data_IF_758086854001
#
_entry.id   IF_758086854001
#
_cell.length_a   1.000
_cell.length_b   1.000
_cell.length_c   1.000
_cell.angle_alpha   90.00
_cell.angle_beta   90.00
_cell.angle_gamma   90.00
#
_symmetry.space_group_name_H-M   'P 1'
#
loop_
_entity.id
_entity.type
_entity.pdbx_description
1 polymer ?
#
# COMPACT_ATOMS: atom_id res chain seq x y z
N UNK A 1 -31.86 5.91 -27.00
CA UNK A 1 -32.69 5.60 -27.88
C UNK A 1 -33.82 4.74 -27.66
N UNK A 2 -34.81 4.93 -27.55
CA UNK A 2 -36.56 4.65 -27.08
C UNK A 2 -37.17 4.21 -28.70
N UNK A 3 -37.25 2.75 -28.80
CA UNK A 3 -37.98 3.00 -30.13
C UNK A 3 -37.08 3.55 -31.18
N UNK A 4 -35.83 3.55 -31.43
CA UNK A 4 -34.89 4.10 -32.40
C UNK A 4 -35.19 6.08 -32.50
N UNK A 5 -36.02 6.26 -31.64
CA UNK A 5 -35.97 7.61 -31.07
C UNK A 5 -35.48 8.23 -30.41
N UNK A 6 -34.30 9.18 -30.82
CA UNK A 6 -33.08 10.15 -30.02
C UNK A 6 -34.03 10.89 -29.08
N UNK A 7 -34.05 10.35 -27.42
CA UNK A 7 -34.09 10.80 -26.19
C UNK A 7 -32.86 11.92 -25.44
N UNK A 8 -31.71 11.00 -25.84
CA UNK A 8 -30.38 11.81 -24.81
C UNK A 8 -29.35 11.30 -25.18
N UNK A 9 -28.08 12.41 -25.35
CA UNK A 9 -27.17 11.71 -25.57
C UNK A 9 -26.16 11.53 -24.24
N UNK A 10 -26.89 11.60 -22.99
CA UNK A 10 -25.72 11.78 -21.73
C UNK A 10 -26.82 11.11 -20.81
N UNK A 11 -26.59 9.93 -20.22
CA UNK A 11 -27.43 9.33 -19.15
C UNK A 11 -27.09 8.44 -18.24
N UNK A 12 -26.25 9.11 -17.52
CA UNK A 12 -25.48 8.32 -15.62
C UNK A 12 -26.36 7.86 -15.45
N UNK A 13 -27.88 7.45 -15.37
CA UNK A 13 -28.15 6.38 -14.71
C UNK A 13 -27.42 5.18 -15.29
N UNK A 14 -27.36 5.35 -16.64
CA UNK A 14 -27.21 3.29 -17.40
C UNK A 14 -25.65 3.26 -16.81
N UNK A 15 -24.77 3.74 -16.47
CA UNK A 15 -23.70 3.20 -15.76
C UNK A 15 -23.40 3.58 -15.05
N UNK A 16 -22.29 2.87 -13.51
CA UNK A 16 -21.96 3.16 -12.48
C UNK A 16 -21.00 4.06 -12.80
N UNK A 17 -20.39 4.69 -11.97
CA UNK A 17 -18.98 5.75 -12.16
C UNK A 17 -17.98 4.97 -12.28
N UNK A 18 -17.71 3.67 -11.92
CA UNK A 18 -16.10 2.98 -12.31
C UNK A 18 -16.46 2.44 -13.26
N UNK A 19 -17.51 2.57 -14.41
CA UNK A 19 -17.56 2.11 -15.55
C UNK A 19 -17.45 3.48 -17.05
N UNK A 20 -17.19 4.37 -16.42
CA UNK A 20 -17.43 6.01 -17.35
C UNK A 20 -16.43 5.65 -18.45
N UNK A 21 -15.55 4.76 -18.43
CA UNK A 21 -14.48 4.45 -19.72
C UNK A 21 -15.72 3.96 -20.59
N UNK A 22 -16.45 2.67 -20.75
CA UNK A 22 -17.17 2.31 -21.26
C UNK A 22 -18.31 3.19 -22.35
N UNK A 23 -18.31 3.04 -23.58
CA UNK A 23 -19.09 4.48 -24.74
C UNK A 23 -19.90 3.11 -25.27
N UNK A 24 -20.94 3.68 -25.67
CA UNK A 24 -22.29 2.94 -26.66
C UNK A 24 -23.36 4.06 -26.82
N UNK A 25 -24.42 2.64 -27.15
CA UNK A 25 -25.72 3.39 -27.14
C UNK A 25 -26.66 2.28 -26.60
N UNK A 26 -28.12 2.77 -26.38
CA UNK A 26 -29.03 1.78 -25.50
C UNK A 26 -29.93 2.40 -26.56
N UNK A 27 -30.61 1.07 -26.77
CA UNK A 27 -32.36 1.77 -27.74
C UNK A 27 -33.28 0.88 -26.87
N UNK A 28 -34.38 0.92 -26.44
CA UNK A 28 -35.56 0.42 -25.30
C UNK A 28 -36.44 0.29 -26.53
N UNK A 29 -37.21 -0.73 -26.38
CA UNK A 29 -38.75 -0.55 -26.97
C UNK A 29 -39.85 -0.90 -25.55
N UNK A 30 -39.08 -1.11 -24.33
CA UNK A 30 -39.62 -0.90 -23.23
C UNK A 30 -39.81 0.45 -22.54
N UNK A 31 -39.76 1.34 -22.79
CA UNK A 31 -39.61 3.03 -22.32
C UNK A 31 -40.69 3.52 -22.99
N UNK A 32 -41.56 4.28 -22.03
CA UNK A 32 -42.11 5.42 -23.20
C UNK A 32 -42.02 6.31 -23.88
N UNK A 33 -42.03 6.89 -25.58
CA UNK A 33 -41.36 7.33 -25.84
C UNK A 33 -41.43 8.80 -25.35
N UNK A 34 -42.16 9.26 -24.15
CA UNK A 34 -42.76 10.81 -23.71
C UNK A 34 -41.90 10.73 -22.36
N UNK A 35 -40.64 9.95 -21.85
CA UNK A 35 -39.73 10.04 -21.37
C UNK A 35 -38.84 11.27 -21.14
N UNK A 36 -38.89 11.87 -19.90
CA UNK A 36 -38.04 13.35 -19.89
C UNK A 36 -36.82 12.32 -18.90
N UNK A 37 -35.89 13.44 -19.01
CA UNK A 37 -34.22 12.98 -18.38
C UNK A 37 -34.99 12.64 -16.61
N UNK A 38 -36.00 13.49 -16.59
CA UNK A 38 -35.88 13.55 -14.72
C UNK A 38 -37.01 12.03 -14.58
N UNK A 39 -37.63 11.63 -15.21
CA UNK A 39 -38.30 10.23 -15.27
C UNK A 39 -37.34 9.09 -15.87
N UNK A 40 -36.15 9.62 -16.23
CA UNK A 40 -35.34 8.62 -16.40
C UNK A 40 -34.78 7.98 -15.09
N UNK A 41 -34.72 8.76 -14.20
CA UNK A 41 -33.58 8.83 -12.85
C UNK A 41 -34.36 7.00 -11.75
N UNK A 42 -35.35 7.55 -12.02
CA UNK A 42 -36.34 6.58 -11.00
C UNK A 42 -36.88 5.56 -11.98
N UNK A 43 -36.86 5.17 -12.92
CA UNK A 43 -36.97 4.32 -13.70
C UNK A 43 -36.37 2.77 -13.29
N UNK A 44 -37.64 1.74 -13.34
CA UNK A 44 -37.12 0.37 -12.95
C UNK A 44 -37.05 -0.04 -14.37
N UNK A 45 -37.44 0.12 -15.31
CA UNK A 45 -36.91 -0.75 -16.73
C UNK A 45 -35.13 -0.04 -17.04
N UNK A 46 -34.74 1.20 -16.58
CA UNK A 46 -33.25 1.70 -16.87
C UNK A 46 -32.26 0.93 -15.45
N UNK A 47 -33.19 1.12 -14.40
CA UNK A 47 -32.19 -0.01 -13.35
C UNK A 47 -32.08 -1.46 -13.47
N UNK A 48 -33.13 -2.22 -14.58
CA UNK A 48 -32.61 -3.65 -14.78
C UNK A 48 -31.85 -3.54 -16.16
N UNK A 49 -31.91 -2.34 -17.03
CA UNK A 49 -30.97 -2.37 -18.63
C UNK A 49 -29.80 -2.10 -17.65
N UNK A 50 -29.39 -1.31 -16.82
CA UNK A 50 -28.23 -0.77 -16.12
C UNK A 50 -27.44 -2.48 -15.84
N UNK A 51 -28.19 -2.76 -15.16
CA UNK A 51 -28.12 -4.29 -14.22
C UNK A 51 -27.19 -5.19 -15.59
N UNK A 52 -28.26 -5.26 -16.44
CA UNK A 52 -27.77 -6.13 -17.56
C UNK A 52 -26.76 -5.39 -18.35
N UNK A 53 -26.32 -3.95 -18.22
CA UNK A 53 -25.27 -3.99 -19.27
C UNK A 53 -23.49 -4.16 -18.10
N UNK A 54 -23.99 -3.82 -16.79
CA UNK A 54 -23.03 -3.77 -15.81
C UNK A 54 -22.71 -5.74 -15.95
N UNK A 55 -23.99 -6.09 -16.24
CA UNK A 55 -23.10 -7.53 -16.03
C UNK A 55 -22.87 -8.16 -17.29
N UNK A 56 -23.27 -7.42 -18.12
CA UNK A 56 -22.38 -8.03 -19.63
C UNK A 56 -20.58 -7.68 -19.85
N UNK A 57 -20.88 -6.16 -19.57
CA UNK A 57 -19.42 -5.56 -19.77
C UNK A 57 -18.22 -6.28 -18.16
N UNK A 58 -18.74 -6.69 -17.32
CA UNK A 58 -18.15 -7.57 -16.56
C UNK A 58 -17.68 -9.38 -17.11
N UNK A 59 -18.58 -9.96 -17.33
CA UNK A 59 -18.42 -11.10 -18.01
C UNK A 59 -17.25 -10.73 -19.12
N UNK A 60 -17.67 -9.62 -20.36
CA UNK A 60 -16.69 -9.80 -21.55
C UNK A 60 -14.97 -9.52 -20.68
N UNK A 61 -14.61 -9.03 -19.64
CA UNK A 61 -13.67 -8.38 -19.21
C UNK A 61 -13.22 -9.89 -18.65
N UNK A 62 -13.93 -10.68 -17.50
CA UNK A 62 -13.47 -11.89 -17.22
C UNK A 62 -12.79 -12.84 -18.37
N UNK A 63 -13.97 -12.95 -19.43
CA UNK A 63 -13.54 -13.81 -20.68
C UNK A 63 -12.01 -13.22 -21.53
N UNK A 64 -11.95 -11.83 -21.46
CA UNK A 64 -10.72 -11.46 -21.61
C UNK A 64 -9.42 -11.11 -21.11
N UNK A 65 -10.06 -11.60 -19.54
CA UNK A 65 -9.14 -11.83 -18.72
C UNK A 65 -8.19 -13.13 -18.82
N UNK A 66 -9.25 -14.16 -19.20
CA UNK A 66 -8.89 -15.38 -19.10
C UNK A 66 -8.28 -16.02 -20.65
N UNK A 67 -8.61 -15.45 -21.46
CA UNK A 67 -7.84 -15.78 -23.26
C UNK A 67 -7.06 -14.82 -23.84
N UNK A 68 -7.39 -13.73 -23.05
CA UNK A 68 -6.54 -12.52 -24.17
C UNK A 68 -5.55 -11.88 -22.76
N UNK A 69 -4.53 -12.61 -22.06
CA UNK A 69 -4.02 -11.86 -20.82
C UNK A 69 -3.55 -10.66 -21.34
N UNK A 70 -2.33 -10.40 -22.37
CA UNK A 70 -1.39 -9.36 -23.15
C UNK A 70 -2.61 -7.84 -23.11
N UNK A 71 -3.71 -8.40 -23.77
CA UNK A 71 -4.40 -7.66 -24.08
C UNK A 71 -5.40 -6.80 -22.95
N UNK A 72 -5.56 -8.20 -21.90
CA UNK A 72 -6.24 -7.15 -20.51
C UNK A 72 -5.14 -6.92 -19.66
N UNK A 73 -3.98 -6.72 -20.14
CA UNK A 73 -3.02 -6.30 -19.14
C UNK A 73 -3.08 -4.82 -19.58
N UNK A 74 -2.98 -4.68 -21.01
CA UNK A 74 -3.05 -3.17 -21.86
C UNK A 74 -4.49 -2.66 -20.96
N UNK A 75 -5.42 -3.52 -21.16
CA UNK A 75 -6.60 -2.84 -20.91
C UNK A 75 -6.49 -2.69 -19.34
N UNK A 76 -6.09 -3.22 -18.46
CA UNK A 76 -5.80 -3.15 -16.60
C UNK A 76 -4.99 -1.73 -16.63
N UNK A 77 -3.86 -1.77 -17.52
CA UNK A 77 -2.97 -0.55 -17.30
C UNK A 77 -3.67 0.85 -17.29
N UNK A 78 -4.72 0.70 -18.29
CA UNK A 78 -5.50 1.57 -18.49
C UNK A 78 -6.41 2.41 -18.01
N UNK A 79 -7.33 1.53 -17.15
CA UNK A 79 -8.55 1.40 -16.72
C UNK A 79 -8.56 0.78 -15.03
N UNK A 80 -7.80 -0.05 -14.52
CA UNK A 80 -7.72 -0.81 -13.60
C UNK A 80 -7.73 -0.33 -12.75
N UNK A 81 -7.60 1.29 -12.39
CA UNK A 81 -7.75 2.27 -11.24
C UNK A 81 -9.13 2.79 -11.09
N UNK A 82 -9.67 3.30 -12.60
CA UNK A 82 -11.33 3.23 -12.56
C UNK A 82 -11.80 2.35 -12.39
N UNK A 83 -11.95 1.00 -12.84
CA UNK A 83 -12.39 -0.44 -12.39
C UNK A 83 -12.28 -0.30 -11.06
N UNK A 84 -11.49 -0.42 -10.17
CA UNK A 84 -11.18 -0.85 -8.63
C UNK A 84 -12.11 0.06 -7.90
N UNK A 85 -12.21 1.65 -8.06
CA UNK A 85 -13.37 2.44 -7.69
C UNK A 85 -14.71 1.16 -7.26
N UNK A 86 -15.50 0.95 -8.18
CA UNK A 86 -16.31 0.07 -7.88
C UNK A 86 -15.92 -1.27 -6.67
N UNK A 87 -15.06 -1.36 -6.36
CA UNK A 87 -14.72 -2.27 -5.09
C UNK A 87 -15.30 -1.66 -3.60
N UNK A 88 -15.26 -0.30 -3.67
CA UNK A 88 -15.24 1.00 -2.66
C UNK A 88 -16.90 1.25 -3.11
N UNK A 89 -17.01 1.77 -4.36
CA UNK A 89 -18.60 2.02 -4.19
C UNK A 89 -19.72 1.37 -4.69
N UNK A 90 -19.72 -0.16 -4.91
CA UNK A 90 -20.77 -1.03 -4.90
C UNK A 90 -20.64 -2.61 -4.60
N UNK A 91 -21.18 -2.63 -3.13
CA UNK A 91 -20.76 -4.10 -2.49
C UNK A 91 -20.90 -5.35 -3.21
N UNK A 92 -21.98 -5.02 -4.13
CA UNK A 92 -22.74 -6.59 -4.86
C UNK A 92 -21.97 -6.56 -5.78
N UNK A 93 -21.06 -5.81 -6.62
CA UNK A 93 -20.34 -6.63 -7.24
C UNK A 93 -18.86 -6.27 -7.12
N UNK A 94 -17.92 -6.61 -5.71
CA UNK A 94 -16.70 -6.94 -5.09
C UNK A 94 -16.20 -8.31 -5.52
N UNK A 95 -17.08 -9.15 -5.79
CA UNK A 95 -16.47 -10.53 -6.08
C UNK A 95 -16.22 -10.77 -7.49
N UNK A 96 -17.51 -10.17 -8.60
CA UNK A 96 -16.83 -10.18 -9.55
C UNK A 96 -15.42 -9.02 -9.71
N UNK A 97 -15.25 -7.94 -9.20
CA UNK A 97 -14.55 -6.86 -9.39
C UNK A 97 -13.01 -7.45 -8.85
N UNK A 98 -12.91 -8.01 -7.78
CA UNK A 98 -11.59 -8.87 -7.16
C UNK A 98 -11.15 -9.77 -8.45
N UNK A 99 -11.91 -10.88 -8.91
CA UNK A 99 -11.39 -11.88 -9.50
C UNK A 99 -11.21 -10.90 -11.20
N UNK A 100 -11.20 -9.85 -11.58
CA UNK A 100 -11.01 -9.15 -12.85
C UNK A 100 -9.16 -8.04 -12.08
N UNK A 101 -9.54 -8.01 -10.91
CA UNK A 101 -8.10 -7.17 -10.55
C UNK A 101 -6.88 -7.32 -10.62
N UNK A 102 -6.24 -6.95 -11.11
CA UNK A 102 -4.64 -7.12 -10.99
C UNK A 102 -4.37 -6.44 -10.22
N UNK A 103 -2.33 -6.75 -9.72
CA UNK A 103 -1.73 -6.16 -9.37
C UNK A 103 -0.62 -6.48 -9.76
N UNK A 104 0.40 -5.03 -9.00
CA UNK A 104 2.19 -5.11 -8.88
C UNK A 104 2.27 -6.03 -7.77
N UNK A 105 3.47 -6.68 -7.79
CA UNK A 105 3.60 -7.42 -6.57
C UNK A 105 5.22 -7.62 -6.68
N UNK A 106 5.54 -7.99 -5.54
CA UNK A 106 7.29 -8.25 -5.36
C UNK A 106 7.57 -9.94 -5.88
N UNK A 107 6.16 -10.20 -6.21
CA UNK A 107 7.36 -11.71 -7.04
C UNK A 107 7.77 -11.71 -8.66
N UNK A 108 8.38 -11.39 -8.89
CA UNK A 108 9.41 -12.04 -9.99
C UNK A 108 10.86 -11.17 -9.54
N UNK A 109 11.39 -11.62 -10.62
CA UNK A 109 13.03 -11.30 -10.68
C UNK A 109 13.73 -9.80 -11.02
N UNK A 110 12.73 -8.95 -11.51
CA UNK A 110 12.62 -7.95 -12.45
C UNK A 110 11.90 -6.34 -11.63
N UNK A 111 10.97 -7.01 -10.50
CA UNK A 111 10.51 -5.91 -9.61
C UNK A 111 9.28 -5.30 -10.07
N UNK A 112 8.49 -6.25 -10.44
CA UNK A 112 7.23 -5.24 -10.16
C UNK A 112 6.43 -5.19 -11.86
N UNK A 113 7.05 -5.90 -12.87
CA UNK A 113 6.50 -5.20 -14.56
C UNK A 113 5.27 -6.00 -14.35
N UNK A 114 5.54 -7.48 -14.06
CA UNK A 114 4.03 -8.45 -14.36
C UNK A 114 2.91 -8.27 -13.33
N UNK A 115 1.40 -8.29 -14.31
CA UNK A 115 0.38 -8.20 -13.02
C UNK A 115 -0.31 -9.54 -13.12
N UNK A 116 0.01 -9.45 -10.84
CA UNK A 116 -0.50 -10.76 -10.88
C UNK A 116 -2.21 -10.82 -10.43
N UNK A 117 -3.48 -11.45 -10.47
CA UNK A 117 -4.40 -11.69 -9.88
C UNK A 117 -4.42 -11.67 -8.52
N UNK A 118 -5.41 -12.10 -7.64
CA UNK A 118 -5.17 -12.24 -6.15
C UNK A 118 -5.35 -13.53 -6.16
N UNK A 119 -6.25 -14.52 -6.85
CA UNK A 119 -5.90 -15.66 -7.38
C UNK A 119 -4.39 -16.76 -7.05
N UNK A 120 -3.88 -16.01 -8.34
CA UNK A 120 -2.20 -16.23 -8.13
C UNK A 120 -1.65 -15.87 -6.76
N UNK A 121 -1.71 -14.72 -6.48
CA UNK A 121 -1.26 -14.76 -5.01
C UNK A 121 -1.57 -15.27 -4.00
N UNK A 122 -2.98 -15.94 -3.97
CA UNK A 122 -3.02 -17.00 -2.90
C UNK A 122 -2.63 -18.14 -3.10
N UNK A 123 -2.60 -18.97 -4.39
CA UNK A 123 -1.63 -19.80 -4.50
C UNK A 123 -0.50 -19.54 -4.10
N UNK A 124 0.34 -18.60 -4.09
CA UNK A 124 1.54 -18.55 -3.98
C UNK A 124 1.99 -18.17 -2.37
N UNK A 125 0.94 -18.41 -1.51
CA UNK A 125 1.07 -18.25 -0.30
C UNK A 125 1.73 -18.99 0.50
N UNK A 126 2.76 -18.14 1.46
CA UNK A 126 3.75 -19.30 2.32
C UNK A 126 2.68 -20.61 3.27
N UNK A 127 4.02 -21.35 3.81
CA UNK A 127 3.18 -22.19 4.68
C UNK A 127 3.01 -20.92 6.18
N UNK A 128 1.67 -21.08 6.82
CA UNK A 128 1.57 -20.06 7.58
C UNK A 128 1.65 -18.84 7.65
N UNK A 129 1.29 -18.68 6.48
CA UNK A 129 0.97 -17.32 5.71
C UNK A 129 -0.31 -17.06 6.05
N UNK A 130 -1.11 -16.30 6.58
CA UNK A 130 -2.42 -16.12 7.09
C UNK A 130 -2.94 -14.86 6.66
N UNK A 131 -2.70 -13.70 5.41
CA UNK A 131 -2.55 -12.72 5.16
C UNK A 131 -2.20 -12.25 3.88
N UNK A 132 -2.77 -11.32 3.12
CA UNK A 132 -2.97 -10.99 2.07
C UNK A 132 -1.60 -9.55 2.34
N UNK A 133 -0.50 -9.69 1.94
CA UNK A 133 0.12 -8.59 2.53
C UNK A 133 0.52 -7.56 1.33
N UNK A 134 0.36 -6.47 1.87
CA UNK A 134 0.54 -5.20 1.00
C UNK A 134 1.26 -3.58 1.61
N UNK A 135 1.30 -3.21 0.33
CA UNK A 135 2.49 -1.86 0.22
C UNK A 135 1.49 -0.81 -0.13
N UNK A 136 1.04 0.37 0.14
CA UNK A 136 0.66 1.70 -0.99
C UNK A 136 2.31 2.81 -0.66
N UNK A 137 2.17 2.92 -2.29
CA UNK A 137 3.09 3.80 -2.34
C UNK A 137 2.92 5.17 -3.58
N UNK A 138 3.60 6.03 -3.67
CA UNK A 138 3.40 7.00 -4.79
C UNK A 138 3.55 6.95 -6.30
N UNK A 139 4.88 5.41 -6.07
CA UNK A 139 5.38 5.05 -8.04
C UNK A 139 5.67 3.44 -6.62
N UNK A 140 5.43 3.25 -8.20
CA UNK A 140 5.71 1.80 -8.08
C UNK A 140 7.44 1.09 -7.83
N UNK A 141 8.38 2.33 -8.43
CA UNK A 141 9.99 2.30 -7.74
C UNK A 141 9.97 2.89 -6.55
N UNK A 142 9.50 4.08 -6.39
CA UNK A 142 9.18 3.74 -4.25
C UNK A 142 8.56 2.55 -3.69
N UNK A 143 8.13 2.19 -3.96
CA UNK A 143 7.11 0.97 -3.57
C UNK A 143 8.22 -0.16 -3.51
N UNK A 144 8.50 -0.37 -4.53
CA UNK A 144 9.80 -1.38 -4.48
C UNK A 144 10.85 -1.49 -3.74
N UNK A 145 10.89 -0.39 -3.67
CA UNK A 145 12.77 -0.05 -2.62
C UNK A 145 12.50 0.08 -1.41
N UNK A 146 10.80 -0.32 -0.62
CA UNK A 146 11.09 0.29 1.01
C UNK A 146 11.59 -0.48 1.41
N UNK A 147 12.15 0.18 2.71
CA UNK A 147 12.58 -0.79 3.29
C UNK A 147 11.53 -1.40 4.32
N UNK A 148 10.39 -1.38 4.43
CA UNK A 148 9.53 -2.36 4.59
C UNK A 148 9.60 -3.84 4.13
N UNK A 149 9.47 -3.83 3.12
CA UNK A 149 9.76 -5.35 1.99
C UNK A 149 10.49 -6.03 2.63
N UNK A 150 12.33 -5.49 3.67
CA UNK A 150 13.59 -6.39 3.73
C UNK A 150 12.86 -8.03 3.92
N UNK A 151 12.18 -7.81 5.12
CA UNK A 151 11.96 -8.86 5.76
C UNK A 151 11.27 -10.04 5.08
N UNK A 152 10.33 -9.25 4.64
CA UNK A 152 9.22 -10.34 3.46
C UNK A 152 9.92 -10.54 2.65
N UNK A 153 11.27 -10.21 1.30
CA UNK A 153 11.62 -10.55 0.53
C UNK A 153 12.80 -11.35 0.96
N UNK A 154 13.23 -11.50 2.45
CA UNK A 154 13.83 -12.38 2.58
C UNK A 154 13.62 -13.86 3.37
N UNK A 155 12.27 -13.99 3.36
CA UNK A 155 11.68 -15.19 4.03
C UNK A 155 10.81 -15.65 1.98
N UNK A 156 11.21 -14.99 1.27
CA UNK A 156 10.16 -15.35 -0.02
C UNK A 156 8.87 -14.93 -0.33
N UNK A 157 8.55 -14.30 0.45
CA UNK A 157 7.20 -13.81 0.92
C UNK A 157 6.19 -12.66 -0.03
N UNK A 158 5.66 -12.80 -0.70
CA UNK A 158 5.00 -11.95 -2.06
C UNK A 158 4.35 -10.58 -0.97
N UNK A 159 4.45 -9.50 -1.53
CA UNK A 159 3.60 -8.49 -1.17
C UNK A 159 3.30 -7.52 -2.73
N UNK A 160 1.86 -7.05 -2.12
CA UNK A 160 1.12 -6.23 -3.51
C UNK A 160 1.57 -5.01 -3.09
N UNK A 161 1.82 -4.54 -4.55
CA UNK A 161 2.21 -2.94 -4.89
C UNK A 161 1.04 -2.44 -4.98
N UNK A 162 0.44 -1.78 -4.52
CA UNK A 162 -0.71 -0.29 -4.80
C UNK A 162 -0.54 0.72 -4.44
N UNK A 163 -0.11 1.51 -5.85
CA UNK A 163 0.04 2.58 -6.41
C UNK A 163 -0.83 3.59 -6.93
N UNK A 164 -2.24 3.16 -7.05
CA UNK A 164 -3.49 4.13 -7.02
C UNK A 164 -4.23 4.48 -5.88
N UNK A 165 -4.44 5.72 -5.66
CA UNK A 165 -5.04 6.96 -4.90
C UNK A 165 -6.32 5.90 -4.67
N UNK A 166 -6.83 5.27 -5.07
CA UNK A 166 -8.32 4.62 -4.83
C UNK A 166 -8.02 3.12 -3.89
N UNK A 167 -6.67 2.56 -3.73
CA UNK A 167 -6.70 1.43 -3.02
C UNK A 167 -6.83 1.86 -1.09
N UNK A 168 -6.08 2.84 -0.90
CA UNK A 168 -6.19 2.99 0.19
C UNK A 168 -8.01 3.26 0.60
N UNK A 169 -9.34 2.95 -0.31
CA UNK A 169 -10.46 3.45 0.30
C UNK A 169 -10.86 2.18 0.30
N UNK A 170 -10.45 1.20 -1.14
CA UNK A 170 -11.63 -0.26 -1.35
C UNK A 170 -10.73 -1.15 -0.77
N UNK A 171 -9.35 -1.18 0.14
CA UNK A 171 -8.66 -2.25 1.07
C UNK A 171 -9.31 -2.08 2.10
N UNK A 172 -9.62 -1.17 2.65
CA UNK A 172 -10.44 -1.47 4.17
C UNK A 172 -11.85 -1.83 4.25
N UNK A 173 -12.39 -1.26 2.98
CA UNK A 173 -14.38 -1.51 3.33
C UNK A 173 -13.79 -2.90 2.06
N UNK A 174 -13.52 -3.89 0.93
CA UNK A 174 -13.35 -5.03 1.42
C UNK A 174 -12.74 -6.06 2.24
N UNK A 175 -12.02 -5.65 2.80
CA UNK A 175 -11.16 -6.31 4.51
C UNK A 175 -10.47 -7.47 3.60
N UNK A 176 -10.96 -8.60 3.11
CA UNK A 176 -10.42 -10.11 3.08
C UNK A 176 -10.72 -10.51 1.47
N UNK A 177 -10.03 -11.64 1.28
CA UNK A 177 -10.41 -12.14 -0.08
C UNK A 177 -9.77 -13.61 0.09
N UNK A 178 -10.95 -14.20 -0.16
CA UNK A 178 -11.09 -16.00 -0.14
C UNK A 178 -10.51 -16.75 1.41
N UNK A 179 -11.22 -15.26 2.00
CA UNK A 179 -10.71 -15.91 4.20
C UNK A 179 -9.65 -15.54 4.63
N UNK A 180 -8.58 -15.08 3.62
CA UNK A 180 -7.21 -14.08 3.88
C UNK A 180 -7.78 -12.08 4.12
N UNK A 181 -7.59 -12.02 5.16
CA UNK A 181 -7.61 -10.68 5.57
C UNK A 181 -6.38 -9.80 4.87
N UNK A 182 -6.64 -8.51 4.04
CA UNK A 182 -5.28 -7.59 3.87
C UNK A 182 -4.97 -7.07 5.16
N UNK A 183 -2.92 -7.33 5.03
CA UNK A 183 -2.48 -6.85 6.00
C UNK A 183 -1.28 -5.62 5.17
N UNK A 184 -1.50 -4.37 5.34
CA UNK A 184 -0.41 -3.59 5.66
C UNK A 184 1.49 -3.58 5.92
N UNK A 185 2.06 -4.01 5.25
CA UNK A 185 3.38 -4.17 5.64
C UNK A 185 4.00 -3.11 6.63
N UNK A 186 3.34 -1.91 6.43
CA UNK A 186 3.12 -0.54 7.24
C UNK A 186 2.96 -0.65 8.61
N UNK A 187 2.49 -1.51 8.93
CA UNK A 187 1.51 -1.65 10.13
C UNK A 187 2.28 -2.63 11.24
N UNK A 188 2.42 -2.20 12.73
CA UNK A 188 2.30 -3.19 13.89
C UNK A 188 3.73 -4.05 14.01
N UNK A 189 3.98 -5.01 14.44
CA UNK A 189 4.65 -5.86 13.99
C UNK A 189 4.83 -7.16 12.85
N UNK A 190 5.89 -7.15 12.36
CA UNK A 190 5.59 -8.36 11.04
C UNK A 190 5.51 -9.46 12.27
N UNK A 191 4.78 -10.83 11.83
CA UNK A 191 4.04 -11.36 12.13
C UNK A 191 5.01 -12.61 11.36
N UNK A 192 6.05 -12.08 10.84
CA UNK A 192 7.56 -13.33 10.25
C UNK A 192 7.29 -14.64 10.44
N UNK A 193 7.99 -14.35 11.49
CA UNK A 193 8.03 -15.60 12.93
C UNK A 193 7.09 -16.76 12.52
N UNK A 194 6.05 -16.59 12.45
CA UNK A 194 4.96 -17.75 12.35
C UNK A 194 4.94 -17.95 10.72
N UNK A 195 5.43 -17.76 9.52
CA UNK A 195 5.80 -17.90 8.57
C UNK A 195 6.77 -18.46 8.13
N UNK A 196 6.94 -19.96 7.47
CA UNK A 196 8.27 -20.68 7.06
C UNK A 196 8.72 -19.76 5.28
N UNK A 197 9.73 -19.17 5.81
CA UNK A 197 10.59 -18.66 4.37
C UNK A 197 10.85 -19.97 3.85
N UNK A 198 11.51 -19.60 2.14
CA UNK A 198 11.99 -20.60 1.48
C UNK A 198 13.71 -20.78 2.08
N UNK A 199 13.60 -22.07 2.51
CA UNK A 199 14.82 -22.91 2.71
C UNK A 199 16.25 -22.14 1.94
N UNK A 200 16.38 -21.09 0.81
CA UNK A 200 17.50 -21.06 0.70
C UNK A 200 17.52 -19.54 0.90
N UNK A 201 16.27 -18.68 1.68
CA UNK A 201 16.55 -17.48 1.94
C UNK A 201 16.76 -17.32 3.52
N UNK A 202 17.21 -18.32 4.36
CA UNK A 202 17.11 -18.03 5.62
C UNK A 202 18.46 -17.60 6.17
N UNK A 203 18.56 -16.57 5.76
CA UNK A 203 19.86 -15.68 6.56
C UNK A 203 19.11 -15.57 8.53
N UNK A 204 19.62 -16.36 8.87
CA UNK A 204 19.27 -15.86 10.00
C UNK A 204 19.61 -14.91 10.45
N UNK A 205 18.89 -13.88 11.03
CA UNK A 205 19.07 -12.21 11.54
C UNK A 205 20.36 -12.55 12.47
N UNK A 206 21.49 -11.83 12.17
CA UNK A 206 22.55 -11.56 13.01
C UNK A 206 21.96 -11.23 14.45
N UNK A 207 22.90 -11.51 15.61
CA UNK A 207 22.03 -11.33 16.74
C UNK A 207 22.52 -9.82 16.94
N UNK A 208 21.25 -9.16 17.45
CA UNK A 208 21.45 -7.99 17.56
C UNK A 208 22.65 -7.56 18.44
N UNK A 209 23.26 -6.13 18.38
CA UNK A 209 24.25 -5.76 19.00
C UNK A 209 24.48 -5.50 21.11
N UNK A 210 25.62 -5.83 20.91
CA UNK A 210 25.59 -5.82 22.31
C UNK A 210 25.06 -4.63 23.21
N UNK A 211 24.22 -4.38 23.87
CA UNK A 211 23.99 -3.05 24.88
C UNK A 211 22.87 -2.14 23.62
N UNK A 212 22.10 -2.99 22.94
CA UNK A 212 21.07 -2.43 21.88
C UNK A 212 19.48 -1.90 22.83
N UNK A 213 19.53 -2.54 24.25
CA UNK A 213 18.25 -2.12 24.47
C UNK A 213 18.96 -0.93 25.88
N UNK A 214 19.99 -0.56 26.12
CA UNK A 214 20.27 0.59 26.18
C UNK A 214 20.41 1.95 24.92
N UNK A 215 20.93 1.90 23.90
CA UNK A 215 20.63 2.21 22.83
C UNK A 215 19.44 2.72 22.56
N UNK A 216 18.33 2.01 22.32
CA UNK A 216 16.93 2.31 22.12
C UNK A 216 16.27 3.00 23.73
N UNK A 217 16.59 2.83 25.02
CA UNK A 217 16.15 3.95 25.55
C UNK A 217 16.70 5.08 25.50
N UNK A 218 18.13 5.55 25.47
CA UNK A 218 18.47 7.20 25.17
C UNK A 218 17.70 7.18 23.85
N UNK A 219 17.34 6.70 22.93
CA UNK A 219 16.94 7.23 21.62
C UNK A 219 15.34 7.70 21.70
N UNK A 220 14.53 6.77 22.85
CA UNK A 220 13.02 7.08 23.04
C UNK A 220 13.54 8.20 23.88
N UNK A 221 14.18 8.74 24.98
CA UNK A 221 14.92 9.75 25.61
C UNK A 221 15.14 10.94 24.85
N UNK A 222 15.73 10.62 23.71
CA UNK A 222 16.17 11.88 22.61
C UNK A 222 15.35 12.14 21.67
N UNK A 223 14.54 11.54 21.19
CA UNK A 223 13.39 11.46 20.32
C UNK A 223 11.59 11.98 21.30
N UNK A 224 12.21 11.96 22.60
CA UNK A 224 10.60 12.35 22.83
C UNK A 224 9.05 12.10 22.23
N UNK A 225 8.50 12.81 22.13
CA UNK A 225 7.04 13.25 21.27
C UNK A 225 6.81 13.36 20.09
N UNK A 226 8.61 12.70 19.58
CA UNK A 226 8.88 12.88 17.75
C UNK A 226 8.47 11.32 17.03
N UNK A 227 8.60 10.56 17.98
CA UNK A 227 8.07 9.42 17.60
C UNK A 227 6.98 8.33 18.87
N UNK A 228 6.45 7.56 18.57
CA UNK A 228 5.54 7.12 19.06
C UNK A 228 6.52 6.14 20.32
N UNK A 229 7.44 5.58 19.44
CA UNK A 229 8.13 4.31 20.73
C UNK A 229 9.48 4.33 19.39
N UNK A 230 10.68 3.64 20.18
CA UNK A 230 12.15 3.14 19.19
C UNK A 230 11.80 1.66 19.38
N UNK A 231 11.85 0.65 18.67
CA UNK A 231 12.31 -1.08 18.94
C UNK A 231 12.85 -1.32 18.36
N UNK A 232 13.32 -2.47 18.42
CA UNK A 232 14.37 -3.30 17.65
C UNK A 232 13.34 -3.92 16.79
N UNK A 233 13.73 -3.74 15.37
CA UNK A 233 13.11 -4.06 13.89
C UNK A 233 13.10 -5.96 13.83
N UNK A 234 12.08 -6.51 13.44
CA UNK A 234 12.35 -7.90 13.12
C UNK A 234 11.81 -7.95 11.35
N UNK A 235 11.70 -7.00 10.82
CA UNK A 235 11.63 -6.73 9.26
C UNK A 235 13.28 -6.10 8.72
N UNK A 236 13.66 -5.39 9.20
CA UNK A 236 15.07 -4.84 8.42
C UNK A 236 16.06 -6.13 8.34
N UNK A 237 16.62 -6.02 7.37
CA UNK A 237 17.64 -6.89 6.65
C UNK A 237 19.20 -6.22 6.13
N UNK A 238 18.70 -4.58 5.74
CA UNK A 238 19.52 -4.22 5.25
C UNK A 238 19.66 -2.76 5.64
N UNK A 239 18.68 -2.43 5.81
CA UNK A 239 18.49 -0.83 5.83
C UNK A 239 18.52 -0.29 7.42
N UNK A 240 19.16 0.56 8.22
CA UNK A 240 19.44 0.89 9.42
C UNK A 240 17.71 0.68 9.90
N UNK A 241 17.10 1.76 9.73
CA UNK A 241 15.99 2.29 10.45
C UNK A 241 14.90 2.44 9.20
N UNK A 242 13.40 2.18 9.93
CA UNK A 242 11.94 2.85 9.27
C UNK A 242 11.67 2.81 10.23
N UNK A 243 10.37 3.53 9.54
CA UNK A 243 8.86 4.16 10.69
C UNK A 243 8.18 2.94 10.06
N UNK A 244 6.96 3.33 11.37
CA UNK A 244 6.11 1.96 11.21
C UNK A 244 4.64 2.49 11.83
N UNK A 245 3.57 2.48 11.31
CA UNK A 245 2.42 2.77 11.87
C UNK A 245 1.79 1.64 13.29
N UNK A 246 1.14 1.87 14.09
CA UNK A 246 0.79 0.90 15.55
C UNK A 246 -0.35 0.26 14.61
N UNK A 247 -0.68 -1.41 14.75
CA UNK A 247 -2.14 -1.75 14.30
C UNK A 247 -2.92 -0.97 14.56
N UNK A 248 -3.58 -0.11 15.45
CA UNK A 248 -4.74 0.65 15.43
C UNK A 248 -4.52 1.72 14.73
N UNK A 249 -3.56 2.08 14.52
CA UNK A 249 -3.37 3.09 13.74
C UNK A 249 -3.79 3.55 11.72
N UNK A 250 -3.89 4.58 11.67
CA UNK A 250 -4.27 4.74 9.99
C UNK A 250 -2.60 4.39 9.46
N UNK A 251 -3.60 3.75 8.23
CA UNK A 251 -1.83 3.66 7.28
C UNK A 251 -1.32 4.69 6.83
N UNK A 252 0.05 4.54 6.89
CA UNK A 252 1.16 5.87 6.46
C UNK A 252 0.67 6.76 5.57
N UNK A 253 0.25 7.02 4.23
CA UNK A 253 0.19 7.04 3.07
C UNK A 253 -1.51 7.59 3.47
N UNK A 254 -2.25 7.00 3.69
CA UNK A 254 -3.45 6.93 4.40
C UNK A 254 -3.74 8.89 4.74
N UNK A 255 -2.53 8.43 5.86
CA UNK A 255 -2.95 9.63 6.99
C UNK A 255 -1.99 10.96 6.19
N UNK A 256 -0.89 10.71 5.30
CA UNK A 256 -0.29 11.67 4.68
C UNK A 256 -1.37 12.37 3.48
N UNK A 257 -1.78 11.77 2.31
CA UNK A 257 -2.95 11.80 1.71
C UNK A 257 -4.09 13.18 2.71
N UNK A 258 -4.47 12.56 3.59
CA UNK A 258 -5.57 13.77 4.41
C UNK A 258 -4.75 14.43 5.20
N UNK A 259 -3.89 14.43 4.99
CA UNK A 259 -3.28 15.98 5.90
C UNK A 259 -2.73 17.02 4.57
N UNK A 260 -2.57 16.51 3.68
CA UNK A 260 -2.18 16.93 2.18
C UNK A 260 -3.59 18.19 1.99
N UNK A 261 -4.56 16.93 1.92
CA UNK A 261 -6.02 17.67 1.91
C UNK A 261 -6.72 18.66 2.77
N UNK A 262 -6.15 18.94 3.66
CA UNK A 262 -6.59 19.21 5.24
C UNK A 262 -7.36 18.62 5.75
N UNK A 263 -7.79 17.67 5.78
CA UNK A 263 -8.63 16.67 6.91
C UNK A 263 -8.18 16.10 8.31
N UNK A 264 -6.59 15.83 8.27
CA UNK A 264 -6.11 16.57 10.02
C UNK A 264 -5.04 16.95 9.58
N UNK A 265 -5.04 17.65 10.80
CA UNK A 265 -4.08 18.81 11.23
C UNK A 265 -2.07 18.53 11.35
N UNK A 266 -2.07 17.34 11.85
CA UNK A 266 -1.02 16.82 12.17
C UNK A 266 -1.05 15.14 11.74
N UNK A 267 0.18 14.64 11.66
CA UNK A 267 0.24 13.09 11.64
C UNK A 267 0.73 12.37 12.76
N UNK A 268 -0.32 11.26 13.49
CA UNK A 268 0.23 10.58 14.60
C UNK A 268 1.48 10.34 14.01
N UNK A 269 2.53 10.27 15.93
CA UNK A 269 4.13 10.01 16.18
C UNK A 269 3.78 8.51 15.58
N UNK A 270 4.85 8.15 14.89
CA UNK A 270 4.85 6.44 14.54
C UNK A 270 6.25 6.15 15.27
N UNK A 271 5.83 4.41 15.22
CA UNK A 271 7.47 3.57 15.96
C UNK A 271 8.38 3.64 14.79
N UNK A 272 9.69 4.09 15.38
CA UNK A 272 10.96 3.94 14.89
C UNK A 272 11.36 2.48 15.26
N UNK A 273 11.36 1.77 14.38
CA UNK A 273 12.47 0.43 14.18
C UNK A 273 13.51 0.44 13.92
N UNK A 274 14.34 0.20 14.66
CA UNK A 274 16.27 0.24 14.13
C UNK A 274 16.07 -1.21 13.76
N UNK A 275 17.28 -1.66 13.10
CA UNK A 275 18.10 -3.11 12.78
C UNK A 275 19.63 -3.09 13.64
N UNK A 276 19.05 -3.96 14.34
CA UNK A 276 19.93 -4.21 15.58
C UNK A 276 21.22 -5.03 15.14
N UNK A 277 21.40 -5.41 13.90
CA UNK A 277 22.53 -6.00 13.23
C UNK A 277 23.33 -4.56 12.49
N UNK A 278 22.64 -3.27 12.21
CA UNK A 278 22.94 -2.90 11.26
C UNK A 278 24.48 -2.05 11.64
N UNK A 279 25.69 -2.14 10.95
CA UNK A 279 27.10 -1.59 11.15
C UNK A 279 27.22 -0.15 12.00
N UNK A 280 25.79 1.15 11.55
CA UNK A 280 25.26 1.77 12.31
C UNK A 280 24.93 2.06 13.70
N UNK A 281 23.98 0.90 14.02
CA UNK A 281 23.70 1.09 15.15
C UNK A 281 24.37 0.10 15.74
N UNK A 282 25.05 -1.03 15.91
CA UNK A 282 26.27 -1.70 16.83
C UNK A 282 27.32 -0.98 16.85
N UNK A 283 27.92 0.47 15.65
CA UNK A 283 28.47 1.00 16.32
C UNK A 283 27.99 2.39 17.73
N UNK A 284 26.53 2.90 17.59
CA UNK A 284 25.92 3.29 18.58
C UNK A 284 25.92 3.25 19.67
N UNK A 285 25.55 1.71 19.81
CA UNK A 285 25.15 0.77 20.87
C UNK A 285 26.80 0.50 21.49
N UNK A 286 27.27 0.45 20.71
CA UNK A 286 28.87 0.26 21.58
C UNK A 286 29.28 1.89 22.13
N UNK A 287 28.67 3.06 21.53
CA UNK A 287 29.36 4.29 22.04
C UNK A 287 28.48 4.62 23.29
N UNK A 288 27.10 3.92 23.32
CA UNK A 288 26.21 4.17 24.40
C UNK A 288 27.20 3.30 25.57
N UNK A 289 27.38 2.35 25.34
CA UNK A 289 28.45 0.94 26.35
C UNK A 289 29.45 1.67 27.02
N UNK A 290 30.35 2.42 26.27
CA UNK A 290 31.64 3.36 25.96
C UNK A 290 31.48 5.07 27.04
N UNK A 291 30.13 4.95 27.32
CA UNK A 291 29.87 6.32 28.52
C UNK A 291 29.61 7.49 26.93
N UNK A 292 29.91 7.45 25.73
CA UNK A 292 29.46 7.97 24.52
C UNK A 292 28.21 8.69 24.77
N UNK A 293 27.52 8.76 25.35
CA UNK A 293 25.82 9.22 25.13
C UNK A 293 25.47 10.24 24.75
N UNK A 294 26.02 11.17 24.51
CA UNK A 294 26.04 12.52 24.08
C UNK A 294 25.54 12.85 22.77
N UNK A 295 26.38 11.61 22.15
CA UNK A 295 26.29 11.80 20.28
C UNK A 295 25.37 11.02 19.93
N UNK A 296 24.60 10.17 20.51
CA UNK A 296 23.33 9.80 20.41
C UNK A 296 22.43 10.19 19.95
N UNK A 297 22.19 11.40 20.67
CA UNK A 297 21.09 12.29 20.23
C UNK A 297 20.91 12.57 18.84
N UNK A 298 22.12 13.34 18.19
CA UNK A 298 21.98 14.23 17.04
C UNK A 298 22.05 11.85 16.04
N UNK A 299 22.41 11.60 16.33
CA UNK A 299 22.42 10.35 15.30
C UNK A 299 20.92 9.72 15.48
N UNK A 300 20.37 9.97 16.93
CA UNK A 300 18.52 9.71 16.54
C UNK A 300 17.72 10.36 15.81
N UNK A 301 18.18 11.64 16.18
CA UNK A 301 17.58 12.72 15.03
C UNK A 301 18.04 12.58 13.75
N UNK A 302 19.16 12.08 13.23
CA UNK A 302 19.28 11.95 11.95
C UNK A 302 19.29 10.53 10.82
N UNK A 303 18.62 9.83 11.89
CA UNK A 303 18.03 8.19 11.98
C UNK A 303 16.72 8.05 11.70
N UNK A 304 15.76 9.58 12.73
CA UNK A 304 14.61 9.51 12.17
C UNK A 304 14.03 10.67 11.03
N UNK A 305 15.31 11.48 10.55
CA UNK A 305 15.21 12.69 9.28
C UNK A 305 15.19 11.32 8.25
N UNK A 306 15.98 10.45 8.13
CA UNK A 306 16.35 9.41 7.04
C UNK A 306 15.34 8.58 7.05
N UNK A 307 14.60 7.81 8.26
CA UNK A 307 12.95 7.02 7.92
C UNK A 307 11.91 8.20 7.15
N UNK A 308 12.11 9.41 8.04
CA UNK A 308 11.12 10.14 7.51
C UNK A 308 11.33 10.30 5.65
N UNK A 309 12.65 10.45 5.45
CA UNK A 309 12.81 10.71 3.91
C UNK A 309 12.56 9.60 2.85
N UNK A 310 13.16 8.30 3.73
CA UNK A 310 12.34 7.46 2.97
C UNK A 310 11.08 6.75 3.08
N UNK A 311 10.47 7.40 3.90
CA UNK A 311 8.61 7.47 3.96
C UNK A 311 7.88 8.66 2.69
N UNK A 312 9.04 9.09 2.37
CA UNK A 312 8.84 10.61 1.32
C UNK A 312 7.74 11.76 2.17
N UNK A 313 8.07 11.71 3.74
CA UNK A 313 7.57 12.93 4.34
C UNK A 313 8.73 13.72 4.84
N UNK A 314 7.87 14.89 4.78
CA UNK A 314 9.02 16.17 4.84
C UNK A 314 9.63 16.72 6.04
N UNK A 315 10.75 16.68 5.61
CA UNK A 315 11.55 17.10 7.35
C UNK A 315 10.41 17.96 8.26
N UNK A 316 10.38 18.08 9.29
CA UNK A 316 9.79 18.90 10.18
C UNK A 316 11.17 20.14 10.45
N UNK A 317 12.40 20.04 9.90
CA UNK A 317 13.89 20.69 10.73
C UNK A 317 14.81 20.65 9.63
N UNK A 318 14.47 21.06 8.63
CA UNK A 318 15.12 20.74 7.52
C UNK A 318 16.87 21.44 7.94
N UNK A 319 16.80 22.42 8.19
CA UNK A 319 17.97 23.06 8.88
C UNK A 319 18.63 22.13 9.95
N UNK A 320 18.06 22.23 10.77
CA UNK A 320 18.72 21.30 11.90
C UNK A 320 19.16 19.59 11.45
N UNK A 321 18.44 18.87 10.29
CA UNK A 321 19.00 18.27 9.91
C UNK A 321 20.64 18.26 9.17
N UNK A 322 20.61 19.44 8.12
CA UNK A 322 21.54 19.74 7.16
C UNK A 322 22.79 20.03 8.40
N UNK A 323 22.37 20.65 9.89
CA UNK A 323 23.63 21.04 10.41
C UNK A 323 24.25 19.86 11.06
N UNK A 324 23.04 19.06 11.72
CA UNK A 324 23.81 17.66 12.42
C UNK A 324 24.58 16.97 11.14
N UNK A 325 24.12 16.55 10.19
CA UNK A 325 24.57 15.84 8.98
C UNK A 325 26.03 16.44 8.63
N UNK A 326 26.38 17.48 8.34
CA UNK A 326 27.54 18.40 8.17
C UNK A 326 28.61 18.36 9.41
N UNK A 327 28.09 18.10 10.96
CA UNK A 327 28.91 18.11 11.55
C UNK A 327 29.17 16.14 12.03
N UNK A 328 28.40 15.92 11.56
CA UNK A 328 28.91 14.60 11.05
C UNK A 328 29.75 14.14 9.98
N UNK A 329 29.55 14.39 9.06
CA UNK A 329 30.48 14.71 7.83
C UNK A 329 32.13 15.02 8.10
N UNK A 330 32.00 16.34 9.09
CA UNK A 330 33.18 16.97 9.20
C UNK A 330 33.87 15.51 10.09
N UNK A 331 33.33 15.19 11.37
CA UNK A 331 33.57 14.24 12.13
C UNK A 331 34.47 13.18 11.12
N UNK A 332 33.93 12.42 10.31
CA UNK A 332 34.17 11.37 9.77
C UNK A 332 35.66 11.48 8.71
N UNK A 333 35.79 13.39 8.45
CA UNK A 333 36.91 13.13 7.54
C UNK A 333 38.07 14.17 8.24
N UNK A 334 37.64 14.35 9.50
CA UNK A 334 38.85 15.18 10.48
C UNK A 334 39.61 13.48 11.13
#
# INVERSE_FOLDING_TARGET
YVKREFITDHCEELLPHWLRFVKGLVDSEDLPLNISREMLQQNPVLAKIRQGVVKKVLDYLRRRAENEAEAYATFWNNFGAVLKEGLYEEPEQREALLKLARFRSTAGSTGGDALVSLADYVGRMKEGQTSIYYLTGDSLEAAARSPQLEGYRAKGIEVLLLIDGVDEFWVPAVGEYDGKSFKSVTRGGADLDAIKGDAKTENKPEPAAAGIDNLVALMKLALKDAVKDVRVSQRLTDSAVCLVADDGDMDMRLARLLQQHKRIDALAPRVLEINGSHPVIAALAKAVSSGKGEAVTDAAWLLLDQARIQEGETLSDPTAFAKRLGEVLGKAFS
#
